data_IF_173492001904
#
_entry.id   IF_173492001904
#
_cell.length_a   1.000
_cell.length_b   1.000
_cell.length_c   1.000
_cell.angle_alpha   90.00
_cell.angle_beta   90.00
_cell.angle_gamma   90.00
#
_symmetry.space_group_name_H-M   'P 1'
#
loop_
_entity.id
_entity.type
_entity.pdbx_description
1 polymer ?
#
# COMPACT_ATOMS: atom_id res chain seq x y z
N UNK A 1 -7.92 19.05 -12.18
CA UNK A 1 -9.19 19.46 -11.84
C UNK A 1 -9.33 18.38 -10.86
N UNK A 2 -9.34 19.32 -9.47
CA UNK A 2 -9.32 18.75 -8.28
C UNK A 2 -10.42 18.69 -7.30
N UNK A 3 -11.05 17.71 -7.12
CA UNK A 3 -11.98 17.48 -6.48
C UNK A 3 -11.89 16.57 -5.41
N UNK A 4 -12.20 16.95 -4.01
CA UNK A 4 -12.20 16.28 -2.58
C UNK A 4 -13.27 15.15 -2.23
N UNK A 5 -12.89 14.22 -1.14
CA UNK A 5 -14.04 13.03 -1.00
C UNK A 5 -15.12 13.27 -1.21
N UNK A 6 -16.01 15.00 -0.43
CA UNK A 6 -17.39 15.18 -0.61
C UNK A 6 -17.95 15.19 -2.21
N UNK A 7 -17.24 15.57 -2.24
CA UNK A 7 -17.44 15.61 -4.17
C UNK A 7 -17.33 14.48 -4.50
N UNK A 8 -16.82 13.49 -4.65
CA UNK A 8 -17.14 11.99 -4.93
C UNK A 8 -18.27 11.15 -4.03
N UNK A 9 -18.24 11.69 -3.06
CA UNK A 9 -19.83 11.43 -1.65
C UNK A 9 -20.98 11.40 -2.52
N UNK A 10 -21.03 12.97 -2.75
CA UNK A 10 -22.41 13.94 -3.65
C UNK A 10 -22.31 13.10 -4.85
N UNK A 11 -21.32 11.93 -5.70
CA UNK A 11 -21.82 11.32 -6.88
C UNK A 11 -22.42 10.63 -6.46
N UNK A 12 -21.68 9.40 -5.70
CA UNK A 12 -22.22 8.33 -5.18
C UNK A 12 -23.57 8.27 -4.63
N UNK A 13 -23.65 9.02 -4.00
CA UNK A 13 -25.68 9.24 -3.31
C UNK A 13 -26.12 9.27 -4.60
N UNK A 14 -25.87 10.24 -5.49
CA UNK A 14 -26.81 10.06 -6.81
C UNK A 14 -26.71 9.16 -7.68
N UNK A 15 -26.07 7.91 -7.59
CA UNK A 15 -25.82 7.03 -8.48
C UNK A 15 -26.15 6.14 -7.70
N UNK A 16 -26.21 5.38 -6.30
CA UNK A 16 -26.98 4.61 -5.55
C UNK A 16 -28.45 4.76 -6.34
N UNK A 17 -29.06 5.61 -6.46
CA UNK A 17 -30.52 6.21 -6.48
C UNK A 17 -31.52 4.86 -7.71
N UNK A 18 -32.59 4.44 -7.27
CA UNK A 18 -33.11 3.65 -8.46
C UNK A 18 -32.62 2.39 -8.55
N UNK A 19 -32.19 2.13 -9.83
CA UNK A 19 -31.40 0.77 -9.94
C UNK A 19 -30.24 0.70 -9.74
N UNK A 20 -29.50 1.98 -9.25
CA UNK A 20 -27.66 1.24 -9.29
C UNK A 20 -27.00 1.63 -10.65
N UNK A 21 -26.05 0.73 -10.35
CA UNK A 21 -25.27 0.59 -11.81
C UNK A 21 -26.26 0.06 -13.20
N UNK A 22 -27.39 -0.86 -12.58
CA UNK A 22 -28.16 -1.37 -13.62
C UNK A 22 -28.95 -0.06 -14.79
N UNK A 23 -29.26 0.58 -13.60
CA UNK A 23 -30.25 1.61 -14.38
C UNK A 23 -29.73 2.27 -16.19
N UNK A 24 -30.74 2.40 -16.83
CA UNK A 24 -30.78 2.41 -18.04
C UNK A 24 -29.90 3.51 -18.41
N UNK A 25 -29.85 4.69 -17.94
CA UNK A 25 -29.27 5.92 -17.62
C UNK A 25 -28.77 6.04 -16.33
N UNK A 26 -27.41 5.86 -16.55
CA UNK A 26 -26.56 6.17 -14.41
C UNK A 26 -26.09 8.20 -14.68
N UNK A 27 -26.66 8.37 -13.30
CA UNK A 27 -26.28 9.60 -13.06
C UNK A 27 -24.70 9.20 -12.73
N UNK A 28 -23.46 9.88 -13.51
CA UNK A 28 -22.86 10.45 -12.97
C UNK A 28 -22.35 11.99 -12.97
N UNK A 29 -21.44 12.32 -11.86
CA UNK A 29 -21.07 13.89 -12.02
C UNK A 29 -19.68 13.57 -12.08
N UNK A 30 -18.81 14.76 -12.04
CA UNK A 30 -17.81 14.99 -12.64
C UNK A 30 -16.74 14.17 -11.76
N UNK A 31 -16.52 14.39 -10.67
CA UNK A 31 -15.75 13.50 -9.89
C UNK A 31 -16.15 11.95 -10.06
N UNK A 32 -16.95 11.25 -10.01
CA UNK A 32 -17.00 10.00 -10.19
C UNK A 32 -16.93 9.61 -11.69
N UNK A 33 -17.25 10.45 -12.83
CA UNK A 33 -16.81 10.08 -14.25
C UNK A 33 -15.29 10.52 -14.50
N UNK A 34 -14.64 11.46 -13.92
CA UNK A 34 -13.08 11.35 -13.84
C UNK A 34 -12.47 10.21 -13.11
N UNK A 35 -12.59 10.09 -12.08
CA UNK A 35 -12.41 8.27 -11.17
C UNK A 35 -12.66 7.11 -12.01
N UNK A 36 -13.59 6.68 -13.02
CA UNK A 36 -14.45 6.49 -13.70
C UNK A 36 -14.13 6.02 -15.24
N UNK A 37 -13.02 7.09 -15.10
CA UNK A 37 -12.09 6.99 -16.73
C UNK A 37 -13.24 7.17 -17.70
N UNK A 38 -14.72 7.81 -17.42
CA UNK A 38 -15.57 8.10 -18.52
C UNK A 38 -15.12 9.39 -19.39
N UNK A 39 -15.17 9.42 -20.38
CA UNK A 39 -15.22 10.41 -21.40
C UNK A 39 -16.37 11.03 -22.46
N UNK A 40 -16.42 12.03 -22.96
CA UNK A 40 -17.95 12.87 -23.44
C UNK A 40 -18.34 11.90 -24.58
N UNK A 41 -17.06 11.21 -25.15
CA UNK A 41 -17.79 9.99 -26.28
C UNK A 41 -17.98 8.65 -25.93
N UNK A 42 -18.39 8.29 -24.79
CA UNK A 42 -18.66 7.30 -24.71
C UNK A 42 -20.04 6.97 -24.63
N UNK A 43 -20.47 6.20 -25.48
CA UNK A 43 -21.86 5.55 -25.56
C UNK A 43 -22.48 5.16 -23.38
N UNK A 44 -23.55 5.32 -23.59
CA UNK A 44 -24.37 5.13 -22.54
C UNK A 44 -24.00 3.48 -21.72
N UNK A 45 -23.82 2.44 -22.18
CA UNK A 45 -23.39 1.46 -22.12
C UNK A 45 -22.00 1.18 -21.93
N UNK A 46 -21.66 1.68 -22.31
CA UNK A 46 -19.68 1.99 -21.75
C UNK A 46 -19.34 3.22 -20.88
N UNK A 47 -20.48 3.47 -20.21
CA UNK A 47 -20.48 4.49 -19.34
C UNK A 47 -20.98 3.76 -17.96
N UNK A 48 -21.95 3.19 -17.74
CA UNK A 48 -22.11 2.30 -16.97
C UNK A 48 -20.88 1.10 -16.95
N UNK A 49 -20.56 0.66 -18.13
CA UNK A 49 -19.72 -1.07 -17.78
C UNK A 49 -18.20 -0.05 -17.00
N UNK A 50 -17.74 1.23 -17.64
CA UNK A 50 -16.61 1.97 -16.74
C UNK A 50 -17.47 1.85 -15.74
N UNK A 51 -18.43 2.45 -14.96
CA UNK A 51 -18.57 2.62 -13.53
C UNK A 51 -18.87 1.34 -12.55
N UNK A 52 -19.10 0.52 -13.21
CA UNK A 52 -19.25 -0.73 -12.29
C UNK A 52 -17.88 -1.24 -12.20
N UNK A 53 -17.43 -1.31 -12.92
CA UNK A 53 -16.03 -2.39 -13.31
C UNK A 53 -15.24 -1.39 -11.91
N UNK A 54 -15.25 -0.19 -12.27
CA UNK A 54 -14.09 0.37 -10.93
C UNK A 54 -14.97 0.39 -9.73
N UNK A 55 -16.64 0.34 -9.63
CA UNK A 55 -16.69 0.50 -8.41
C UNK A 55 -16.65 -0.83 -7.66
N UNK A 56 -16.93 -1.98 -8.26
CA UNK A 56 -16.53 -3.69 -7.79
C UNK A 56 -14.91 -3.70 -7.69
N UNK A 57 -14.05 -2.90 -8.23
CA UNK A 57 -12.40 -3.04 -7.53
C UNK A 57 -12.76 -2.20 -6.50
N UNK A 58 -13.35 -0.78 -6.35
CA UNK A 58 -12.98 -0.21 -4.95
C UNK A 58 -13.75 -1.16 -3.96
N UNK A 59 -15.14 -1.85 -4.00
CA UNK A 59 -15.58 -2.55 -3.41
C UNK A 59 -15.01 -3.47 -2.86
N UNK A 60 -14.19 -4.47 -3.82
CA UNK A 60 -13.13 -5.17 -3.41
C UNK A 60 -12.54 -5.17 -2.06
N UNK A 61 -11.48 -3.94 -2.03
CA UNK A 61 -10.76 -3.60 -0.95
C UNK A 61 -11.56 -3.30 0.22
N UNK A 62 -13.18 -3.08 0.68
CA UNK A 62 -13.57 -2.98 1.57
C UNK A 62 -13.57 -4.19 2.36
N UNK A 63 -13.47 -4.28 3.79
CA UNK A 63 -13.81 -5.35 4.63
C UNK A 63 -14.91 -5.66 4.53
N UNK A 64 -15.37 -7.64 4.92
CA UNK A 64 -16.69 -8.13 4.32
C UNK A 64 -18.12 -7.81 4.76
N UNK A 65 -17.79 -7.12 6.16
CA UNK A 65 -18.98 -6.07 6.45
C UNK A 65 -19.22 -4.75 5.83
N UNK A 66 -18.39 -4.14 5.28
CA UNK A 66 -19.05 -2.45 4.34
C UNK A 66 -18.19 -3.29 3.25
N UNK A 67 -18.46 -3.97 2.80
CA UNK A 67 -18.51 -4.61 1.27
C UNK A 67 -20.07 -5.33 0.92
N UNK A 68 -20.55 -5.83 1.70
CA UNK A 68 -21.81 -6.50 1.20
C UNK A 68 -22.97 -5.09 1.21
N UNK A 69 -22.58 -4.41 2.35
CA UNK A 69 -23.40 -2.80 2.36
C UNK A 69 -22.81 -1.97 0.59
N UNK A 70 -21.70 -2.21 0.37
CA UNK A 70 -21.71 -1.46 -0.72
C UNK A 70 -22.52 -2.05 -1.79
N UNK A 71 -22.09 -3.59 -2.13
CA UNK A 71 -22.68 -4.12 -2.97
C UNK A 71 -24.03 -4.16 -3.36
N UNK A 72 -25.05 -4.09 -2.28
CA UNK A 72 -26.52 -3.70 -2.00
C UNK A 72 -26.72 -1.89 -2.64
N UNK A 73 -26.04 -1.28 -2.04
CA UNK A 73 -25.99 0.11 -2.07
C UNK A 73 -25.87 0.48 -3.71
N UNK A 74 -24.92 -0.02 -4.53
CA UNK A 74 -25.02 0.44 -5.58
C UNK A 74 -25.50 -0.52 -6.82
N UNK A 75 -26.02 -1.43 -6.04
CA UNK A 75 -26.59 -3.10 -6.96
C UNK A 75 -25.58 -3.39 -7.80
N UNK A 76 -24.73 -3.72 -7.41
CA UNK A 76 -23.46 -4.76 -7.40
C UNK A 76 -23.49 -5.88 -7.60
N UNK A 77 -23.39 -6.75 -8.69
CA UNK A 77 -24.14 -8.19 -8.47
C UNK A 77 -25.33 -8.54 -7.98
N UNK A 78 -26.75 -7.10 -8.21
CA UNK A 78 -27.89 -7.58 -8.04
C UNK A 78 -28.37 -7.54 -9.61
N UNK A 79 -29.66 -8.21 -9.60
CA UNK A 79 -30.79 -8.37 -10.64
C UNK A 79 -31.12 -6.80 -10.87
N UNK A 80 -31.42 -6.53 -12.71
CA UNK A 80 -31.20 -5.35 -13.19
C UNK A 80 -33.04 -4.59 -12.77
N UNK A 81 -33.35 -5.34 -12.25
CA UNK A 81 -34.99 -5.26 -11.85
C UNK A 81 -35.13 -4.59 -10.38
N UNK A 82 -33.85 -4.31 -9.60
CA UNK A 82 -34.23 -4.70 -8.14
C UNK A 82 -34.09 -2.83 -7.42
N UNK A 83 -35.10 -2.42 -7.00
CA UNK A 83 -34.84 -1.03 -6.76
C UNK A 83 -33.93 -0.56 -5.54
N UNK A 84 -33.26 0.43 -5.27
CA UNK A 84 -32.43 0.77 -3.97
C UNK A 84 -33.43 0.70 -2.88
N UNK A 85 -34.53 0.76 -2.84
CA UNK A 85 -34.85 0.76 -1.22
C UNK A 85 -35.31 -1.07 -0.93
N UNK A 86 -35.59 -1.93 -2.23
CA UNK A 86 -35.92 -3.43 -1.49
C UNK A 86 -34.00 -3.56 -1.82
N UNK A 87 -33.28 -3.52 -2.38
CA UNK A 87 -31.98 -3.76 -1.90
C UNK A 87 -31.28 -3.28 -0.51
N UNK A 88 -31.73 -1.97 -0.12
CA UNK A 88 -31.98 -1.75 1.55
C UNK A 88 -32.58 -2.45 2.41
N UNK A 89 -33.53 -3.31 2.17
CA UNK A 89 -34.02 -3.90 2.89
C UNK A 89 -33.46 -5.18 3.25
N UNK A 90 -32.64 -5.70 2.32
CA UNK A 90 -31.47 -6.76 2.79
C UNK A 90 -30.74 -6.70 3.12
N UNK A 91 -29.91 -5.52 3.24
CA UNK A 91 -29.37 -4.91 4.38
C UNK A 91 -29.60 -5.09 6.06
N UNK A 92 -30.89 -4.58 5.92
CA UNK A 92 -31.53 -4.45 7.25
C UNK A 92 -31.61 -5.69 7.81
N UNK A 93 -32.13 -6.87 7.25
CA UNK A 93 -32.40 -7.85 7.49
C UNK A 93 -30.87 -8.66 7.80
N UNK A 94 -29.75 -8.69 6.91
CA UNK A 94 -28.44 -9.38 7.08
C UNK A 94 -27.92 -8.63 8.20
N UNK A 95 -28.16 -7.37 8.72
CA UNK A 95 -27.47 -6.54 9.99
C UNK A 95 -27.95 -6.76 11.49
N UNK A 96 -29.83 -6.93 11.35
CA UNK A 96 -30.61 -6.93 12.49
C UNK A 96 -30.65 -5.59 13.46
N UNK A 97 -30.91 -4.64 12.62
CA UNK A 97 -30.32 -2.94 13.24
C UNK A 97 -31.60 -2.32 12.28
N UNK A 98 -32.27 -1.43 13.39
CA UNK A 98 -33.24 -0.41 12.97
C UNK A 98 -32.26 0.48 11.71
N UNK A 99 -33.24 0.83 10.53
CA UNK A 99 -33.41 1.99 9.41
C UNK A 99 -32.30 2.36 9.71
N UNK A 100 -32.29 3.62 10.62
CA UNK A 100 -31.30 4.76 11.17
C UNK A 100 -30.08 4.29 11.06
N UNK A 101 -29.46 3.26 11.90
CA UNK A 101 -28.12 2.31 11.69
C UNK A 101 -27.61 2.03 10.46
N UNK A 102 -28.77 1.60 9.25
CA UNK A 102 -28.83 0.88 7.91
C UNK A 102 -27.99 2.25 7.69
N UNK A 103 -28.89 3.37 7.38
CA UNK A 103 -28.37 4.75 6.80
C UNK A 103 -27.07 5.18 7.38
N UNK A 104 -26.86 5.22 8.73
CA UNK A 104 -25.31 5.17 8.83
C UNK A 104 -24.38 4.60 8.18
N UNK A 105 -24.48 3.47 8.16
CA UNK A 105 -23.51 2.54 7.87
C UNK A 105 -23.46 2.62 6.26
N UNK A 106 -24.55 2.96 5.46
CA UNK A 106 -24.38 3.00 4.07
C UNK A 106 -23.68 4.87 3.97
N UNK A 107 -24.05 5.93 4.57
CA UNK A 107 -23.11 7.05 4.46
C UNK A 107 -21.56 6.74 5.34
N UNK A 108 -21.11 6.13 5.97
CA UNK A 108 -20.06 5.90 6.37
C UNK A 108 -19.44 4.84 4.86
N UNK A 109 -20.23 3.39 4.62
CA UNK A 109 -19.84 2.92 3.01
C UNK A 109 -19.79 3.91 2.17
N UNK A 110 -20.04 5.01 1.59
CA UNK A 110 -19.78 5.84 0.98
C UNK A 110 -18.17 6.81 0.49
N UNK A 111 -18.47 6.81 2.11
CA UNK A 111 -17.14 7.82 2.36
C UNK A 111 -16.05 7.01 2.29
N UNK A 112 -16.10 5.52 2.86
CA UNK A 112 -15.09 4.78 2.72
C UNK A 112 -14.57 4.41 1.30
N UNK A 113 -15.45 4.42 0.68
CA UNK A 113 -15.41 4.22 -1.29
C UNK A 113 -15.02 5.67 -1.81
N UNK A 114 -15.55 6.87 -1.77
CA UNK A 114 -14.83 8.08 -1.64
C UNK A 114 -12.98 7.95 -1.26
N UNK A 115 -13.11 8.14 -0.43
CA UNK A 115 -11.73 7.86 0.57
C UNK A 115 -10.85 6.79 -0.43
N UNK A 116 -10.97 5.37 -0.69
CA UNK A 116 -10.43 4.55 -1.49
C UNK A 116 -10.28 5.01 -2.92
N UNK A 117 -11.19 5.64 -3.54
CA UNK A 117 -11.17 6.16 -5.26
C UNK A 117 -10.03 7.35 -5.49
N UNK A 118 -10.80 8.27 -4.42
CA UNK A 118 -9.09 9.19 -4.18
C UNK A 118 -7.82 9.35 -3.99
N UNK A 119 -7.76 8.09 -2.57
CA UNK A 119 -6.83 7.05 -2.57
C UNK A 119 -6.21 6.39 -3.24
N UNK A 120 -7.02 5.45 -4.75
CA UNK A 120 -7.11 4.85 -5.28
C UNK A 120 -6.94 5.51 -7.01
N UNK A 121 -6.84 6.84 -7.48
CA UNK A 121 -6.67 7.56 -8.01
C UNK A 121 -4.91 7.74 -7.95
N UNK A 122 -4.21 6.56 -8.70
CA UNK A 122 -2.99 6.36 -8.62
C UNK A 122 -2.40 5.87 -7.61
N UNK A 123 -1.04 4.99 -7.95
CA UNK A 123 0.01 4.77 -7.26
C UNK A 123 0.83 6.26 -8.38
N UNK A 124 0.87 7.06 -7.60
CA UNK A 124 1.40 8.46 -7.92
C UNK A 124 2.45 8.38 -8.54
N UNK A 125 2.55 8.24 -9.92
CA UNK A 125 3.76 8.68 -11.17
C UNK A 125 3.88 9.56 -12.06
N UNK A 126 2.27 10.37 -11.48
CA UNK A 126 2.30 12.10 -12.15
C UNK A 126 2.50 13.24 -11.30
N UNK A 127 2.86 12.96 -9.58
CA UNK A 127 2.63 13.88 -9.12
C UNK A 127 3.62 13.65 -8.18
N UNK A 128 4.11 12.35 -7.75
CA UNK A 128 5.91 12.02 -7.48
C UNK A 128 7.04 12.35 -7.85
N UNK A 129 7.82 13.28 -7.41
CA UNK A 129 9.06 13.40 -8.05
C UNK A 129 9.69 12.74 -8.82
N UNK A 130 9.85 11.47 -8.23
CA UNK A 130 10.34 10.34 -9.02
C UNK A 130 9.88 9.16 -8.18
N UNK A 131 10.36 7.92 -8.71
CA UNK A 131 9.36 6.73 -8.50
C UNK A 131 10.95 5.42 -8.69
N UNK A 132 10.88 4.32 -7.77
CA UNK A 132 11.51 3.19 -7.53
C UNK A 132 11.27 2.00 -8.81
N UNK A 133 12.04 2.14 -9.81
CA UNK A 133 11.86 1.31 -11.33
C UNK A 133 12.49 -0.23 -10.42
N UNK A 134 13.49 -0.13 -9.37
CA UNK A 134 14.05 -1.55 -8.85
C UNK A 134 14.65 -1.24 -7.51
N UNK A 135 13.99 -2.31 -6.34
CA UNK A 135 14.89 -2.65 -5.28
C UNK A 135 15.01 -4.02 -5.27
N UNK A 136 15.93 -4.11 -5.08
CA UNK A 136 16.86 -5.40 -4.69
C UNK A 136 17.45 -5.08 -3.26
N UNK A 137 16.98 -6.09 -1.95
CA UNK A 137 17.42 -6.22 -0.63
C UNK A 137 17.99 -7.28 -0.42
N UNK A 138 19.56 -7.44 0.18
CA UNK A 138 19.63 -8.23 0.71
C UNK A 138 19.89 -8.34 2.41
N UNK A 139 19.07 -9.04 3.20
CA UNK A 139 19.00 -9.23 4.67
C UNK A 139 19.82 -10.13 4.88
N UNK A 140 20.81 -9.89 6.02
CA UNK A 140 22.09 -11.19 6.31
C UNK A 140 21.96 -11.04 7.68
N UNK A 141 21.75 -12.06 8.31
CA UNK A 141 22.08 -12.16 10.09
C UNK A 141 23.02 -12.79 10.38
N UNK A 142 23.65 -12.06 10.90
CA UNK A 142 25.27 -12.28 11.39
C UNK A 142 25.25 -12.60 12.74
N UNK A 143 26.57 -12.74 13.25
CA UNK A 143 26.50 -13.38 14.99
C UNK A 143 26.17 -11.89 15.61
N UNK A 144 26.63 -10.84 15.20
CA UNK A 144 26.41 -9.83 16.30
C UNK A 144 25.92 -8.14 15.43
N UNK A 145 25.56 -8.44 14.30
CA UNK A 145 24.97 -7.51 13.91
C UNK A 145 23.69 -8.22 12.34
N UNK A 146 22.73 -7.35 12.54
CA UNK A 146 21.88 -7.83 10.87
C UNK A 146 22.54 -6.65 10.00
N UNK A 147 22.38 -7.64 8.99
CA UNK A 147 23.05 -6.08 7.86
C UNK A 147 21.81 -6.41 6.61
N UNK A 148 21.78 -5.07 6.39
CA UNK A 148 20.81 -4.44 4.92
C UNK A 148 21.84 -4.44 3.78
N UNK A 149 21.59 -5.09 2.77
CA UNK A 149 22.05 -4.10 1.80
C UNK A 149 21.07 -3.75 0.68
N UNK A 150 20.81 -2.56 0.15
CA UNK A 150 19.78 -1.99 -0.63
C UNK A 150 20.32 -1.89 -2.22
N UNK A 151 19.89 -2.25 -2.74
CA UNK A 151 20.24 -1.50 -4.48
C UNK A 151 18.97 -0.88 -4.60
N UNK A 152 18.60 0.53 -5.04
CA UNK A 152 17.87 0.99 -5.60
C UNK A 152 18.07 2.12 -6.97
N UNK A 153 16.84 1.52 -8.18
CA UNK A 153 17.04 2.21 -8.94
C UNK A 153 15.82 2.91 -9.05
N UNK A 154 16.28 4.48 -9.55
CA UNK A 154 15.41 5.17 -9.24
C UNK A 154 14.99 5.96 -10.80
N UNK A 155 13.75 6.59 -10.90
CA UNK A 155 13.66 7.51 -12.43
C UNK A 155 12.67 9.05 -11.98
N UNK A 156 13.27 10.00 -12.25
CA UNK A 156 13.12 11.36 -12.17
C UNK A 156 11.40 11.16 -12.89
N UNK A 157 10.58 12.35 -12.19
CA UNK A 157 9.75 13.21 -13.07
C UNK A 157 9.49 14.18 -13.02
N UNK A 158 10.60 15.02 -12.36
CA UNK A 158 10.50 16.11 -12.46
C UNK A 158 12.26 16.65 -12.97
N UNK A 159 11.79 18.26 -13.58
CA UNK A 159 13.38 18.88 -13.89
C UNK A 159 14.22 19.15 -12.67
N UNK A 160 15.53 18.68 -12.79
CA UNK A 160 16.54 19.53 -11.92
C UNK A 160 16.58 17.92 -10.32
N UNK A 161 16.26 17.34 -10.28
CA UNK A 161 16.02 16.71 -9.51
C UNK A 161 17.12 16.20 -8.45
N UNK A 162 17.45 16.78 -7.72
CA UNK A 162 19.24 16.83 -7.14
C UNK A 162 19.20 15.79 -6.12
N UNK A 163 18.21 15.47 -5.12
CA UNK A 163 17.82 15.04 -4.02
C UNK A 163 16.50 13.98 -3.56
N UNK A 164 17.23 12.98 -2.92
CA UNK A 164 16.13 11.58 -2.74
C UNK A 164 16.70 11.46 -1.46
N UNK A 165 14.66 11.58 -0.94
CA UNK A 165 14.21 11.32 0.50
C UNK A 165 14.39 9.92 0.81
N UNK A 166 15.07 9.08 1.96
CA UNK A 166 14.40 7.80 2.48
C UNK A 166 14.29 8.25 4.01
N UNK A 167 13.95 6.89 4.48
CA UNK A 167 13.94 6.53 5.89
C UNK A 167 13.42 5.49 6.04
N UNK A 168 14.08 4.59 7.28
CA UNK A 168 13.72 3.80 7.59
C UNK A 168 13.37 3.29 9.34
N UNK A 169 11.90 2.42 9.58
CA UNK A 169 11.29 2.54 10.73
C UNK A 169 12.10 1.18 11.46
N UNK A 170 12.59 1.26 12.54
CA UNK A 170 13.17 0.31 13.34
C UNK A 170 12.31 0.21 14.37
N UNK A 171 11.48 -0.86 14.32
CA UNK A 171 10.37 -1.64 14.99
C UNK A 171 10.79 -1.61 16.66
N UNK A 172 10.15 -1.39 17.95
CA UNK A 172 11.13 -1.85 18.96
C UNK A 172 10.26 -3.44 19.18
N UNK A 173 11.32 -3.83 19.70
CA UNK A 173 11.40 -5.38 20.54
C UNK A 173 10.48 -5.69 21.63
N UNK A 174 9.61 -6.39 22.26
CA UNK A 174 9.01 -6.24 23.23
C UNK A 174 9.62 -6.70 24.17
N UNK A 175 10.29 -5.72 25.39
CA UNK A 175 11.14 -6.25 26.24
C UNK A 175 12.39 -5.75 26.42
N UNK A 176 13.11 -5.29 24.96
CA UNK A 176 14.06 -4.16 24.48
C UNK A 176 13.42 -2.82 23.78
N UNK A 177 13.28 -1.75 24.86
CA UNK A 177 12.47 -0.75 24.10
C UNK A 177 13.43 0.57 23.49
N UNK A 178 14.30 0.13 23.72
CA UNK A 178 15.06 1.47 22.57
C UNK A 178 15.10 1.39 21.20
N UNK A 179 15.08 1.78 20.65
CA UNK A 179 15.16 2.18 19.34
C UNK A 179 16.87 3.14 18.98
N UNK A 180 17.71 2.68 18.22
CA UNK A 180 18.43 3.15 17.94
C UNK A 180 18.40 4.51 17.55
N UNK A 181 19.61 5.36 18.04
CA UNK A 181 19.68 6.67 17.57
C UNK A 181 20.38 6.62 16.38
N UNK A 182 19.86 8.25 15.28
CA UNK A 182 20.64 8.15 13.95
C UNK A 182 21.93 7.31 14.12
N UNK A 183 22.76 8.01 15.25
CA UNK A 183 24.19 7.45 14.85
C UNK A 183 24.57 6.17 15.28
N UNK A 184 23.57 5.12 15.71
CA UNK A 184 23.42 4.07 16.74
C UNK A 184 23.29 3.14 15.48
N UNK A 185 22.62 3.17 14.10
CA UNK A 185 22.08 2.58 12.95
C UNK A 185 23.22 3.13 12.30
N UNK A 186 23.98 2.04 11.61
CA UNK A 186 24.98 2.19 10.64
C UNK A 186 24.96 2.28 9.23
N UNK A 187 24.26 3.44 8.48
CA UNK A 187 23.66 3.80 7.43
C UNK A 187 24.74 4.54 6.36
N UNK A 188 25.71 3.37 6.03
CA UNK A 188 26.14 3.87 4.27
C UNK A 188 25.75 3.72 3.08
N UNK A 189 26.23 4.97 2.36
CA UNK A 189 26.01 5.04 1.04
C UNK A 189 27.55 4.30 0.49
N UNK A 190 27.12 3.39 -0.02
CA UNK A 190 28.68 2.43 -0.54
C UNK A 190 28.68 3.22 -2.16
N UNK A 191 27.47 3.42 -2.80
CA UNK A 191 27.86 4.32 -4.14
C UNK A 191 26.35 5.30 -4.59
N UNK A 192 26.55 6.16 -5.85
CA UNK A 192 25.65 6.64 -6.20
C UNK A 192 25.21 7.97 -5.62
N UNK A 193 26.09 8.62 -4.83
CA UNK A 193 26.18 9.99 -4.77
C UNK A 193 26.84 9.86 -3.36
N UNK A 194 26.36 11.49 -2.27
CA UNK A 194 26.65 11.74 -1.10
C UNK A 194 25.64 11.70 -0.03
N UNK A 195 25.73 10.95 0.90
CA UNK A 195 24.45 11.00 2.12
C UNK A 195 24.95 12.29 3.23
N UNK A 196 23.75 12.45 2.98
CA UNK A 196 23.32 13.70 4.35
C UNK A 196 23.03 13.24 5.70
N UNK A 197 23.06 13.83 6.27
CA UNK A 197 23.30 13.40 7.89
C UNK A 197 22.10 12.74 8.51
N UNK A 198 21.95 11.59 8.97
CA UNK A 198 20.66 10.85 9.34
C UNK A 198 19.87 11.74 10.12
N UNK A 199 18.68 11.67 10.21
CA UNK A 199 17.87 12.44 11.56
C UNK A 199 16.40 11.52 12.20
N UNK A 200 16.79 11.79 13.01
CA UNK A 200 14.95 11.40 13.93
C UNK A 200 13.44 12.43 12.86
N UNK A 201 12.95 11.11 12.06
CA UNK A 201 11.68 11.80 11.42
C UNK A 201 10.72 11.65 12.49
N UNK A 202 10.84 10.62 13.25
CA UNK A 202 9.62 10.24 14.50
C UNK A 202 10.18 8.88 15.54
N UNK A 203 9.69 9.01 16.74
CA UNK A 203 10.41 7.70 17.73
C UNK A 203 10.92 6.96 17.43
N UNK A 204 10.90 6.15 16.31
CA UNK A 204 11.12 4.94 15.74
C UNK A 204 11.20 5.01 14.15
N UNK A 205 11.58 6.29 13.52
CA UNK A 205 11.83 6.39 12.25
C UNK A 205 12.90 7.50 11.96
N UNK A 206 13.89 6.81 11.46
CA UNK A 206 15.30 7.43 10.85
C UNK A 206 15.17 7.98 9.53
N UNK A 207 14.97 9.28 9.43
CA UNK A 207 15.46 9.95 7.83
C UNK A 207 16.49 10.40 7.19
N UNK A 208 17.27 9.89 5.96
CA UNK A 208 17.88 10.22 5.55
C UNK A 208 17.74 10.78 3.63
N UNK A 209 18.97 11.86 3.19
CA UNK A 209 19.25 11.68 2.46
C UNK A 209 19.98 11.50 1.33
N UNK A 210 19.95 11.21 0.06
CA UNK A 210 20.75 10.99 -0.94
C UNK A 210 20.88 12.49 -1.57
N UNK A 211 21.89 12.35 -1.96
CA UNK A 211 22.73 14.27 -2.47
C UNK A 211 23.08 13.01 -4.37
N UNK A 212 22.39 13.48 -5.42
CA UNK A 212 22.27 12.88 -6.31
C UNK A 212 23.51 13.51 -6.88
N UNK A 213 24.49 12.63 -7.70
CA UNK A 213 25.65 13.13 -8.26
C UNK A 213 25.94 14.54 -9.22
N UNK A 214 24.59 14.52 -9.89
CA UNK A 214 23.88 15.22 -11.01
C UNK A 214 22.52 15.06 -10.43
N UNK A 215 21.74 16.68 -11.12
CA UNK A 215 20.88 16.71 -11.06
C UNK A 215 20.02 15.96 -12.21
N UNK A 216 18.99 15.34 -11.73
CA UNK A 216 18.12 13.85 -13.18
C UNK A 216 16.86 14.83 -13.65
N UNK A 217 16.69 14.64 -15.05
CA UNK A 217 15.51 15.13 -15.98
C UNK A 217 14.60 14.13 -15.67
N UNK A 218 12.90 14.09 -16.27
CA UNK A 218 12.10 13.15 -16.17
C UNK A 218 12.37 12.35 -16.85
N UNK A 219 12.65 10.86 -16.55
CA UNK A 219 12.91 10.03 -17.38
C UNK A 219 14.14 9.76 -17.27
N UNK A 220 14.89 10.04 -16.66
CA UNK A 220 16.63 9.89 -16.42
C UNK A 220 16.76 8.81 -15.22
N UNK A 221 17.14 7.66 -15.29
CA UNK A 221 17.69 7.32 -13.91
C UNK A 221 18.39 7.09 -13.43
N UNK A 222 18.80 6.81 -12.10
CA UNK A 222 20.14 6.71 -11.23
C UNK A 222 20.08 5.56 -9.89
N UNK A 223 21.10 4.80 -10.32
CA UNK A 223 21.52 4.18 -9.13
C UNK A 223 22.65 4.09 -8.13
N UNK A 224 22.14 3.41 -6.67
CA UNK A 224 22.97 3.80 -5.29
C UNK A 224 22.14 2.79 -4.93
N UNK A 225 23.76 2.32 -3.64
CA UNK A 225 23.05 1.51 -2.91
C UNK A 225 23.62 2.12 -1.74
N UNK A 226 23.01 1.53 -0.53
CA UNK A 226 23.30 1.40 1.11
C UNK A 226 23.67 -0.32 1.76
N UNK A 227 24.39 0.30 2.64
CA UNK A 227 24.69 -0.71 3.79
C UNK A 227 24.03 0.22 5.28
N UNK A 228 23.17 -0.70 5.60
CA UNK A 228 22.60 -0.56 6.90
C UNK A 228 22.45 -1.83 7.97
N UNK A 229 23.41 -1.33 9.23
CA UNK A 229 24.03 -2.06 10.06
C UNK A 229 23.12 -1.97 11.77
N UNK A 230 22.78 -2.98 11.89
CA UNK A 230 21.40 -2.76 13.02
C UNK A 230 22.01 -3.99 14.02
N UNK A 231 22.76 -3.24 15.16
CA UNK A 231 23.98 -4.34 16.47
C UNK A 231 22.52 -4.52 17.46
N UNK A 232 21.37 -3.37 17.35
CA UNK A 232 20.51 -4.00 17.97
C UNK A 232 19.08 -5.02 18.02
N UNK A 233 18.03 -4.88 18.41
CA UNK A 233 17.15 -6.30 18.12
C UNK A 233 16.31 -5.44 17.02
N UNK A 234 16.02 -7.25 16.06
CA UNK A 234 15.84 -6.76 14.74
C UNK A 234 14.23 -7.14 14.99
N UNK A 235 13.02 -6.42 14.48
CA UNK A 235 11.71 -7.36 15.05
C UNK A 235 11.69 -8.38 14.04
N UNK A 236 10.71 -8.88 13.93
CA UNK A 236 10.88 -10.22 13.58
C UNK A 236 10.21 -10.03 11.91
N UNK A 237 10.25 -9.73 11.18
CA UNK A 237 10.11 -8.57 9.57
C UNK A 237 10.88 -7.54 9.32
N UNK A 238 11.14 -7.40 7.62
CA UNK A 238 11.51 -6.76 7.06
C UNK A 238 10.14 -6.71 5.98
N UNK A 239 10.23 -5.02 5.72
CA UNK A 239 8.89 -4.93 4.59
C UNK A 239 9.22 -3.73 3.83
N UNK A 240 9.13 -3.62 2.67
CA UNK A 240 9.12 -1.94 1.88
C UNK A 240 8.09 -1.87 1.82
N UNK A 241 7.79 -0.43 2.16
CA UNK A 241 6.36 0.17 2.69
C UNK A 241 6.77 1.58 1.73
N UNK A 242 6.03 1.69 0.25
CA UNK A 242 7.27 2.34 -0.74
C UNK A 242 6.17 4.31 -0.07
N UNK A 243 6.96 4.87 -0.12
CA UNK A 243 6.15 6.17 -0.32
C UNK A 243 5.24 6.52 -1.68
N UNK A 244 6.46 5.99 -2.75
CA UNK A 244 6.45 6.51 -3.87
C UNK A 244 6.15 5.36 -4.86
N UNK A 245 5.38 4.87 -5.89
CA UNK A 245 5.44 3.58 -6.71
C UNK A 245 6.60 2.77 -6.64
N UNK A 246 6.85 1.50 -6.69
CA UNK A 246 7.59 0.85 -6.51
C UNK A 246 7.42 -0.57 -7.75
N UNK A 247 8.13 -0.66 -9.26
CA UNK A 247 7.94 -0.87 -9.74
C UNK A 247 8.03 -2.78 -9.83
N UNK A 248 9.67 -2.79 -9.13
CA UNK A 248 9.80 -3.93 -8.79
C UNK A 248 10.94 -4.16 -7.29
N UNK A 249 10.17 -5.17 -6.06
CA UNK A 249 11.28 -5.35 -5.53
C UNK A 249 11.31 -7.33 -5.23
N UNK A 250 12.41 -7.29 -5.00
CA UNK A 250 13.19 -8.45 -4.53
C UNK A 250 13.81 -8.37 -3.20
N UNK A 251 13.28 -9.35 -2.19
CA UNK A 251 14.16 -9.16 -0.69
C UNK A 251 14.33 -10.96 -0.94
N UNK A 252 16.04 -10.97 -0.10
CA UNK A 252 16.51 -12.15 -0.07
C UNK A 252 16.82 -11.91 1.36
N UNK A 253 16.40 -12.87 2.55
CA UNK A 253 16.89 -13.01 3.75
C UNK A 253 17.52 -14.21 3.62
N UNK A 254 18.83 -14.09 4.42
CA UNK A 254 19.78 -14.88 4.77
C UNK A 254 19.45 -15.04 6.31
N UNK A 255 19.22 -16.55 6.66
CA UNK A 255 19.32 -16.85 7.76
C UNK A 255 20.49 -17.52 8.38
N UNK A 256 21.00 -17.08 9.88
CA UNK A 256 22.22 -17.75 10.20
C UNK A 256 22.03 -19.07 10.41
N UNK A 257 23.26 -20.34 10.11
CA UNK A 257 22.53 -21.67 9.89
C UNK A 257 22.15 -22.36 11.48
N UNK A 258 22.48 -22.12 12.49
CA UNK A 258 21.53 -22.27 13.86
C UNK A 258 20.43 -21.17 14.15
N UNK A 259 20.19 -20.00 13.58
CA UNK A 259 18.99 -19.57 13.83
C UNK A 259 17.83 -19.42 12.73
N UNK A 260 17.49 -20.32 12.17
CA UNK A 260 16.19 -20.40 10.91
C UNK A 260 14.93 -20.66 11.82
N UNK A 261 14.30 -19.22 11.58
CA UNK A 261 12.73 -19.61 12.41
C UNK A 261 12.36 -20.44 11.90
N UNK A 262 11.05 -20.98 12.93
CA UNK A 262 10.53 -21.99 12.38
C UNK A 262 9.27 -22.11 11.29
N UNK A 263 8.76 -20.43 11.85
CA UNK A 263 7.92 -20.76 10.73
C UNK A 263 8.83 -19.17 10.03
N UNK A 264 8.32 -19.01 8.28
CA UNK A 264 8.59 -17.50 7.58
C UNK A 264 7.51 -17.50 6.77
N UNK A 265 7.01 -16.57 6.63
CA UNK A 265 6.16 -16.36 5.69
C UNK A 265 5.97 -15.00 5.00
N UNK A 266 5.47 -14.61 4.05
CA UNK A 266 5.07 -13.64 3.03
C UNK A 266 4.54 -12.39 3.21
N UNK A 267 4.44 -11.46 3.46
CA UNK A 267 4.04 -10.34 3.30
C UNK A 267 3.56 -9.45 2.12
N UNK A 268 2.48 -9.51 2.08
CA UNK A 268 2.21 -9.15 0.36
C UNK A 268 1.07 -7.75 0.66
N UNK A 269 1.29 -6.83 -0.21
CA UNK A 269 0.32 -6.17 0.23
C UNK A 269 -0.63 -5.71 1.54
N UNK A 270 0.11 -5.43 2.33
CA UNK A 270 -0.47 -5.19 3.64
C UNK A 270 -0.79 -3.69 4.30
N UNK A 271 -1.70 -3.94 5.25
CA UNK A 271 -1.60 -2.11 5.70
C UNK A 271 -0.59 -2.21 6.91
N UNK A 272 0.55 -1.26 6.55
CA UNK A 272 1.81 -0.91 7.69
C UNK A 272 0.94 -1.55 9.27
N UNK A 273 -0.21 -1.39 10.06
CA UNK A 273 -1.25 -1.45 11.04
C UNK A 273 -1.26 -2.93 11.61
N UNK A 274 -1.43 -3.25 10.55
CA UNK A 274 -1.61 -5.03 10.34
C UNK A 274 -0.80 -6.15 10.47
N UNK A 275 0.70 -5.40 10.20
CA UNK A 275 2.07 -6.00 10.10
C UNK A 275 2.19 -7.08 11.48
N UNK A 276 1.53 -6.46 12.28
CA UNK A 276 1.58 -7.16 13.96
C UNK A 276 0.37 -8.34 13.97
N UNK A 277 -0.20 -8.05 13.33
CA UNK A 277 -1.53 -9.08 13.38
C UNK A 277 -1.35 -10.85 12.99
N UNK A 278 -1.58 -11.73 14.77
CA UNK A 278 -1.29 -12.96 14.50
C UNK A 278 -2.46 -13.27 13.51
N UNK A 279 -2.25 -13.45 11.83
CA UNK A 279 -3.18 -13.53 11.29
C UNK A 279 -2.66 -15.44 10.59
N UNK A 280 -3.79 -16.28 10.97
CA UNK A 280 -3.42 -17.64 10.68
C UNK A 280 -3.47 -18.09 8.75
N UNK A 281 -2.75 -16.93 8.06
CA UNK A 281 -3.47 -17.14 6.68
C UNK A 281 -2.44 -16.83 5.88
N UNK A 282 -1.12 -16.43 6.06
CA UNK A 282 -0.02 -16.08 5.23
C UNK A 282 0.63 -17.42 4.59
N UNK A 283 1.74 -16.51 3.23
CA UNK A 283 2.26 -17.79 2.56
C UNK A 283 3.36 -18.06 3.24
N UNK A 284 3.29 -19.60 3.77
CA UNK A 284 4.36 -19.97 4.28
C UNK A 284 5.54 -20.16 2.94
N UNK A 285 6.87 -20.03 3.52
CA UNK A 285 8.36 -19.40 2.75
C UNK A 285 8.95 -20.89 3.68
N UNK A 286 10.09 -20.88 2.66
CA UNK A 286 10.96 -22.31 3.14
C UNK A 286 12.29 -21.65 2.65
N UNK A 287 13.09 -21.52 3.71
CA UNK A 287 14.93 -21.74 3.48
C UNK A 287 15.09 -22.43 2.75
N UNK A 288 16.06 -22.09 1.49
CA UNK A 288 16.68 -23.07 0.86
C UNK A 288 18.57 -23.97 1.59
N UNK A 289 18.91 -24.74 0.98
CA UNK A 289 20.05 -25.42 1.47
C UNK A 289 21.08 -24.73 2.07
N UNK A 290 20.98 -23.26 2.10
CA UNK A 290 21.73 -22.16 2.25
C UNK A 290 20.88 -21.39 3.45
N UNK A 291 20.21 -21.43 3.69
CA UNK A 291 19.63 -20.63 5.01
C UNK A 291 18.86 -19.26 4.40
N UNK A 292 18.61 -19.12 2.74
CA UNK A 292 18.16 -18.20 2.21
C UNK A 292 16.75 -18.20 1.61
N UNK A 293 15.87 -17.36 1.51
CA UNK A 293 14.56 -17.14 1.34
C UNK A 293 14.40 -15.91 0.63
N UNK A 294 14.21 -16.31 -0.64
CA UNK A 294 13.60 -15.08 -1.17
C UNK A 294 12.02 -14.93 -1.88
N UNK A 295 11.80 -13.64 -2.06
CA UNK A 295 10.71 -13.17 -2.70
C UNK A 295 10.63 -12.27 -3.46
N UNK A 296 9.43 -12.10 -4.48
CA UNK A 296 9.53 -11.05 -5.16
C UNK A 296 8.17 -10.09 -5.39
N UNK A 297 8.55 -9.02 -5.74
CA UNK A 297 7.06 -8.44 -5.57
C UNK A 297 7.10 -7.55 -6.67
N UNK A 298 6.04 -7.11 -7.37
CA UNK A 298 5.56 -6.29 -8.64
C UNK A 298 4.89 -5.36 -8.69
N UNK A 299 5.13 -4.02 -8.76
CA UNK A 299 3.67 -2.83 -8.96
C UNK A 299 3.29 -2.78 -7.66
N UNK A 300 4.29 -2.32 -6.62
CA UNK A 300 3.96 -2.01 -4.93
C UNK A 300 2.94 -0.77 -5.00
N UNK A 301 1.95 -0.79 -4.47
CA UNK A 301 1.53 0.25 -3.82
C UNK A 301 1.53 0.95 -2.68
N UNK A 302 1.98 2.27 -2.98
CA UNK A 302 2.20 3.23 -1.97
C UNK A 302 1.65 3.07 -0.75
N UNK A 303 2.20 3.04 -0.04
CA UNK A 303 1.44 2.87 1.72
C UNK A 303 1.32 2.07 2.05
N UNK A 304 1.64 0.36 1.43
CA UNK A 304 1.21 -0.93 1.52
C UNK A 304 2.41 -1.59 1.31
N UNK A 305 2.50 -2.73 2.38
CA UNK A 305 3.90 -3.54 2.67
C UNK A 305 3.80 -4.43 2.49
N UNK A 306 4.94 -5.08 1.63
CA UNK A 306 5.71 -5.73 0.97
C UNK A 306 7.15 -6.41 1.51
N UNK A 307 7.08 -8.00 1.97
CA UNK A 307 8.33 -8.48 2.58
C UNK A 307 8.52 -10.02 3.03
N UNK A 308 8.90 -9.79 4.24
CA UNK A 308 8.98 -10.99 4.92
C UNK A 308 8.87 -11.07 6.24
N UNK A 309 8.06 -12.09 7.03
CA UNK A 309 7.82 -12.03 8.46
C UNK A 309 8.60 -13.27 8.72
N UNK A 310 8.81 -13.38 10.08
CA UNK A 310 9.44 -14.75 10.73
C UNK A 310 8.91 -14.81 12.41
N UNK A 311 8.87 -15.89 12.54
CA UNK A 311 9.10 -16.04 13.93
C UNK A 311 9.92 -15.72 14.71
N UNK A 312 9.79 -14.83 16.03
CA UNK A 312 11.24 -14.83 17.11
C UNK A 312 11.80 -16.28 16.92
N UNK A 313 12.76 -16.55 17.35
CA UNK A 313 13.57 -17.68 18.03
C UNK A 313 12.89 -17.61 19.42
N UNK A 314 12.19 -19.12 19.59
CA UNK A 314 12.05 -19.12 21.22
C UNK A 314 13.36 -18.66 22.09
N UNK A 315 13.42 -18.45 23.10
CA UNK A 315 14.37 -17.92 23.84
C UNK A 315 14.47 -19.00 24.52
#
# INVERSE_FOLDING_TARGET
MQFEVPDLVADLRALRRGYGVEAAEIKIGNALGTVCGVLESDGPHARRQKVAETLTALVGKLPEDLRFIAEQTFGLNGAADVRYERRLARVEERIDRNVRTVKRRVDETLRRVAELALDGERPDRGNSPWHTAQLRVRLVFGPDAVEVFEVRRIVSHQPGLAEVAHSVTVDPVPGRAVVPQPGELGIDLIDGGTLAEPSMLAANRIGYRLLLPRPLDPGEEHEFSYRITNKGTFAPRYVCTPKYPCDNFKLTVRFGPHRIPERIWLLRDEMPLALNDLQPRREELRPDAAGEVTAEFSGLVPNRSYGIGWSAPEE
#
